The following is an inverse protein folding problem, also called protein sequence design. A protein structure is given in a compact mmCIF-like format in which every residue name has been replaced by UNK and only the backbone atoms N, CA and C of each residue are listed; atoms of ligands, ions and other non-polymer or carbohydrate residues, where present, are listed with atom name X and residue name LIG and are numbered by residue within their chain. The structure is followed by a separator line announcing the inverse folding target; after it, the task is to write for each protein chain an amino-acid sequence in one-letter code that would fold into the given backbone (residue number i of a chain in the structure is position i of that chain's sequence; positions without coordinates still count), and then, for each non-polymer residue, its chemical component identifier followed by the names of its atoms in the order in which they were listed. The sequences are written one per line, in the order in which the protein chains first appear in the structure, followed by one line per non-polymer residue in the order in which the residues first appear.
data_IF_361693969315
#
_entry.id   IF_361693969315
#
_cell.length_a   1.000
_cell.length_b   1.000
_cell.length_c   1.000
_cell.angle_alpha   90.00
_cell.angle_beta   90.00
_cell.angle_gamma   90.00
#
_symmetry.space_group_name_H-M   'P 1'
#
loop_
_entity.id
_entity.type
_entity.pdbx_description
1 polymer ?
#
# COMPACT_ATOMS: atom_id res chain seq x y z
N UNK A 1 -36.01 -74.64 -27.51
CA UNK A 1 -35.82 -74.00 -28.00
C UNK A 1 -35.60 -72.35 -28.00
N UNK A 2 -34.95 -71.37 -27.44
CA UNK A 2 -34.93 -70.52 -26.65
C UNK A 2 -35.51 -68.72 -27.57
N UNK A 3 -36.12 -68.27 -26.64
CA UNK A 3 -36.81 -66.98 -27.34
C UNK A 3 -35.49 -66.34 -26.33
N UNK A 4 -34.78 -64.77 -26.95
CA UNK A 4 -34.26 -63.61 -26.92
C UNK A 4 -35.03 -62.64 -26.92
N UNK A 5 -35.43 -61.87 -25.97
CA UNK A 5 -35.94 -60.59 -25.86
C UNK A 5 -35.00 -59.55 -25.77
N UNK A 6 -34.47 -58.99 -26.73
CA UNK A 6 -33.44 -57.63 -26.45
C UNK A 6 -34.19 -56.85 -26.14
N UNK A 7 -33.86 -56.27 -25.06
CA UNK A 7 -34.22 -54.75 -24.25
C UNK A 7 -32.78 -54.12 -24.57
N UNK A 8 -32.91 -53.15 -25.50
CA UNK A 8 -32.04 -51.60 -25.92
C UNK A 8 -32.49 -51.10 -24.49
N UNK A 9 -31.17 -50.83 -23.88
CA UNK A 9 -31.32 -50.07 -23.08
C UNK A 9 -30.64 -48.45 -23.76
N UNK A 10 -30.96 -47.31 -23.35
CA UNK A 10 -30.62 -45.89 -24.02
C UNK A 10 -30.45 -44.83 -22.76
N UNK A 11 -29.17 -45.37 -22.82
CA UNK A 11 -28.46 -44.72 -21.30
C UNK A 11 -28.60 -43.45 -21.91
N UNK A 12 -29.26 -42.42 -21.54
CA UNK A 12 -29.47 -40.79 -21.12
C UNK A 12 -28.27 -40.26 -20.30
N UNK A 13 -26.82 -40.09 -21.27
CA UNK A 13 -26.18 -39.15 -20.52
C UNK A 13 -26.03 -38.15 -19.82
N UNK A 14 -25.72 -37.64 -19.16
CA UNK A 14 -26.15 -36.17 -18.71
C UNK A 14 -25.04 -35.60 -19.07
N UNK A 15 -25.10 -34.49 -20.11
CA UNK A 15 -23.39 -33.85 -19.88
C UNK A 15 -23.53 -32.33 -19.25
N UNK A 16 -23.23 -32.27 -18.00
CA UNK A 16 -22.77 -31.34 -17.29
C UNK A 16 -21.66 -30.61 -17.74
N UNK A 17 -22.11 -29.19 -18.26
CA UNK A 17 -21.59 -28.24 -18.98
C UNK A 17 -20.77 -27.38 -17.87
N UNK A 18 -19.50 -27.93 -17.76
CA UNK A 18 -18.63 -26.67 -16.52
C UNK A 18 -18.43 -25.56 -17.12
N UNK A 19 -19.03 -24.90 -17.21
CA UNK A 19 -18.42 -23.21 -17.56
C UNK A 19 -17.67 -22.74 -16.37
N UNK A 20 -15.90 -22.65 -16.97
CA UNK A 20 -15.07 -22.14 -16.63
C UNK A 20 -15.22 -21.09 -16.58
N UNK A 21 -15.54 -20.01 -15.49
CA UNK A 21 -15.35 -18.60 -15.90
C UNK A 21 -14.32 -18.21 -15.73
N UNK A 22 -13.01 -17.77 -16.19
CA UNK A 22 -11.72 -16.96 -16.02
C UNK A 22 -12.35 -15.95 -15.64
N UNK A 23 -12.05 -15.50 -14.04
CA UNK A 23 -11.70 -14.05 -13.47
C UNK A 23 -10.65 -13.51 -14.19
N UNK A 24 -10.28 -12.62 -14.98
CA UNK A 24 -9.50 -11.96 -15.42
C UNK A 24 -9.71 -11.22 -14.73
N UNK A 25 -9.11 -10.94 -13.55
CA UNK A 25 -8.31 -9.79 -12.60
C UNK A 25 -7.60 -8.39 -13.42
N UNK A 26 -7.84 -7.62 -13.79
CA UNK A 26 -6.75 -6.58 -14.37
C UNK A 26 -6.04 -6.20 -13.19
N UNK A 27 -4.44 -5.85 -13.34
CA UNK A 27 -4.42 -5.41 -12.35
C UNK A 27 -4.73 -3.65 -12.22
N UNK A 28 -5.10 -3.28 -11.18
CA UNK A 28 -5.75 -1.90 -11.52
C UNK A 28 -4.42 -1.05 -11.01
N UNK A 29 -3.34 -1.33 -10.00
CA UNK A 29 -2.16 -0.75 -9.74
C UNK A 29 -1.20 0.07 -10.87
N UNK A 30 -0.78 1.21 -10.83
CA UNK A 30 -0.11 1.61 -11.63
C UNK A 30 1.18 2.10 -10.87
N UNK A 31 2.18 1.58 -11.40
CA UNK A 31 3.49 1.32 -10.62
C UNK A 31 3.53 1.02 -9.50
N UNK A 32 2.96 -0.23 -9.21
CA UNK A 32 2.81 -0.30 -7.68
C UNK A 32 4.50 -0.58 -7.13
N UNK A 33 5.12 -1.50 -7.95
CA UNK A 33 6.62 -1.47 -7.56
C UNK A 33 8.14 -0.67 -7.43
N UNK A 34 7.49 0.74 -7.46
CA UNK A 34 8.15 1.89 -7.86
C UNK A 34 9.23 1.85 -8.90
N UNK A 35 9.18 0.84 -10.00
CA UNK A 35 10.16 0.50 -10.94
C UNK A 35 10.46 2.06 -12.42
N UNK A 36 8.76 2.15 -12.07
CA UNK A 36 9.42 3.23 -13.44
C UNK A 36 9.13 4.94 -12.92
N UNK A 37 10.10 5.94 -13.33
CA UNK A 37 10.66 6.91 -12.80
C UNK A 37 10.84 7.87 -13.81
N UNK A 38 10.43 9.17 -13.70
CA UNK A 38 10.63 10.20 -14.77
C UNK A 38 12.50 10.67 -14.63
N UNK A 39 12.75 10.43 -13.24
CA UNK A 39 14.12 10.38 -13.21
C UNK A 39 14.81 9.95 -11.62
N UNK A 40 16.32 9.76 -11.57
CA UNK A 40 16.35 8.70 -10.50
C UNK A 40 16.89 10.31 -9.18
N UNK A 41 16.24 8.97 -8.47
CA UNK A 41 16.60 10.20 -6.84
C UNK A 41 17.97 10.74 -6.48
N UNK A 42 18.23 11.72 -6.05
CA UNK A 42 18.97 12.71 -5.40
C UNK A 42 18.96 13.22 -3.96
N UNK A 43 18.08 12.70 -3.10
CA UNK A 43 16.91 13.23 -2.30
C UNK A 43 16.32 12.46 -1.42
N UNK A 44 15.78 12.89 -0.14
CA UNK A 44 14.30 12.73 0.63
C UNK A 44 13.42 13.64 -0.33
N UNK A 45 12.26 13.15 -0.06
CA UNK A 45 11.34 13.97 -0.54
C UNK A 45 10.80 13.83 -2.10
N UNK A 46 11.59 13.28 -3.00
CA UNK A 46 11.77 13.42 -4.31
C UNK A 46 10.41 12.23 -4.93
N UNK A 47 9.35 11.95 -4.20
CA UNK A 47 8.12 11.67 -4.34
C UNK A 47 7.19 11.71 -5.98
N UNK A 48 7.38 13.03 -6.05
CA UNK A 48 7.21 13.50 -7.25
C UNK A 48 7.93 13.02 -8.32
N UNK A 49 9.04 12.16 -8.55
CA UNK A 49 9.52 11.39 -9.58
C UNK A 49 9.01 10.08 -10.09
N UNK A 50 7.88 9.41 -8.98
CA UNK A 50 7.34 8.68 -9.27
C UNK A 50 5.77 8.59 -10.19
N UNK A 51 5.89 8.49 -11.43
CA UNK A 51 4.61 8.21 -11.91
C UNK A 51 3.54 7.98 -11.29
N UNK A 52 2.34 7.90 -11.29
CA UNK A 52 0.80 7.51 -10.67
C UNK A 52 0.97 7.52 -9.19
N UNK A 53 1.68 8.32 -8.92
CA UNK A 53 2.21 8.31 -7.05
C UNK A 53 1.34 9.84 -6.82
N UNK A 54 1.40 10.41 -5.71
CA UNK A 54 1.56 11.80 -5.12
C UNK A 54 1.10 11.55 -3.98
N UNK A 55 1.41 12.69 -2.78
CA UNK A 55 1.45 12.99 -1.85
C UNK A 55 0.05 13.59 -1.17
N UNK A 56 -1.03 13.18 -1.90
CA UNK A 56 -2.31 13.47 -1.17
C UNK A 56 -2.87 14.96 -1.72
N UNK A 57 -1.41 15.66 -2.69
CA UNK A 57 -2.25 17.28 -2.69
C UNK A 57 -1.46 18.14 -1.92
N UNK A 58 -0.59 17.41 -0.42
CA UNK A 58 0.29 18.55 0.05
C UNK A 58 1.11 19.38 0.44
N UNK A 59 1.19 20.61 0.38
CA UNK A 59 1.93 21.46 -0.14
C UNK A 59 3.41 21.63 0.54
N UNK A 60 3.29 20.42 2.07
CA UNK A 60 4.29 20.45 2.73
C UNK A 60 4.97 18.79 3.44
N UNK A 61 3.66 17.96 2.92
CA UNK A 61 4.19 16.78 2.81
C UNK A 61 5.46 15.79 1.61
N UNK A 62 6.46 15.51 2.24
CA UNK A 62 7.47 15.11 1.40
C UNK A 62 7.99 13.55 1.51
N UNK A 63 6.70 12.72 1.42
CA UNK A 63 7.45 11.37 0.86
C UNK A 63 8.59 11.45 0.37
N UNK A 64 9.23 10.14 0.64
CA UNK A 64 10.38 9.67 -0.38
C UNK A 64 10.08 8.52 -1.35
N UNK A 65 10.88 8.82 -2.58
CA UNK A 65 11.39 7.95 -3.49
C UNK A 65 12.42 7.77 -3.39
N UNK A 66 13.50 6.29 -3.15
CA UNK A 66 14.30 6.27 -3.09
C UNK A 66 14.89 4.60 -3.95
N UNK A 67 16.02 4.92 -4.79
CA UNK A 67 16.58 3.67 -5.79
C UNK A 67 17.71 2.98 -5.76
N UNK A 68 18.06 2.04 -6.18
CA UNK A 68 19.53 1.51 -6.24
C UNK A 68 20.62 2.27 -7.31
N UNK A 69 19.83 3.28 -8.16
CA UNK A 69 20.62 3.73 -9.25
C UNK A 69 20.36 5.21 -8.73
N UNK A 70 19.79 5.41 -7.44
CA UNK A 70 19.79 7.23 -7.14
C UNK A 70 21.52 7.37 -6.64
N UNK A 71 21.11 8.37 -5.97
CA UNK A 71 22.52 9.25 -5.35
C UNK A 71 22.20 9.99 -4.01
N UNK A 72 23.36 9.81 -3.84
CA UNK A 72 23.92 11.20 -2.48
C UNK A 72 22.46 10.59 -1.20
N UNK A 73 21.50 11.58 -0.84
CA UNK A 73 20.64 10.75 -0.43
C UNK A 73 19.10 10.15 -0.68
N UNK A 74 19.73 9.81 -2.33
CA UNK A 74 17.97 9.10 -2.88
C UNK A 74 18.91 7.46 -2.61
N UNK A 75 19.93 7.23 -2.80
CA UNK A 75 20.59 5.96 -2.88
C UNK A 75 20.13 4.93 -1.99
N UNK A 76 19.75 3.91 -2.75
CA UNK A 76 19.74 3.01 -1.64
C UNK A 76 21.36 1.69 -1.33
N UNK A 77 21.46 1.07 -0.53
CA UNK A 77 20.65 0.94 0.97
C UNK A 77 20.49 1.97 1.86
N UNK A 78 21.51 2.51 1.40
CA UNK A 78 21.84 3.44 2.66
C UNK A 78 21.17 4.74 2.48
N UNK A 79 20.18 4.91 3.51
CA UNK A 79 18.74 5.88 3.33
C UNK A 79 19.27 7.27 4.38
N UNK A 80 18.75 8.77 4.38
CA UNK A 80 18.83 9.29 5.50
C UNK A 80 18.16 8.63 6.66
N UNK A 81 17.05 7.76 6.62
CA UNK A 81 16.13 7.71 7.07
C UNK A 81 16.63 5.86 8.18
N UNK A 82 17.42 4.84 6.90
CA UNK A 82 17.40 3.74 7.19
C UNK A 82 18.47 3.07 6.24
N UNK A 83 19.04 1.93 6.59
CA UNK A 83 19.67 0.74 5.72
C UNK A 83 18.40 0.15 5.32
N UNK A 84 17.81 0.05 4.19
CA UNK A 84 16.93 -0.89 3.95
C UNK A 84 17.37 -0.99 2.33
N UNK A 85 17.11 -2.59 1.99
CA UNK A 85 17.03 -2.67 0.21
C UNK A 85 15.22 -3.04 -0.38
N UNK A 86 15.33 -2.64 -1.64
CA UNK A 86 14.02 -3.06 -2.11
C UNK A 86 13.68 -4.10 -1.53
N UNK A 87 12.11 -4.57 -1.28
CA UNK A 87 11.88 -5.85 -1.48
C UNK A 87 11.82 -6.61 -2.17
N UNK A 88 11.05 -6.17 -3.89
CA UNK A 88 11.55 -6.25 -5.25
C UNK A 88 12.25 -5.52 -5.94
N UNK A 89 12.45 -5.92 -6.91
CA UNK A 89 13.35 -4.81 -8.24
C UNK A 89 14.44 -3.88 -7.79
N UNK A 90 14.61 -2.26 -7.37
CA UNK A 90 15.13 -1.24 -7.35
C UNK A 90 14.27 -0.55 -6.88
N UNK A 91 13.50 0.29 -6.27
CA UNK A 91 12.23 1.34 -5.97
C UNK A 91 12.19 0.84 -4.85
N UNK A 92 11.75 2.17 -4.14
CA UNK A 92 11.18 1.58 -2.79
C UNK A 92 10.37 3.42 -2.95
N UNK A 93 9.33 3.63 -1.92
CA UNK A 93 8.60 4.57 -1.54
C UNK A 93 8.75 4.64 -0.29
N UNK A 94 9.16 5.97 0.50
CA UNK A 94 8.80 5.95 2.05
C UNK A 94 7.86 7.12 2.63
N UNK A 95 7.29 7.19 3.22
CA UNK A 95 6.51 7.94 4.08
C UNK A 95 7.09 8.41 5.82
N UNK A 96 6.95 9.42 6.68
CA UNK A 96 6.59 9.60 7.97
C UNK A 96 4.84 9.41 8.32
N UNK A 97 5.01 7.81 8.71
CA UNK A 97 3.62 7.33 9.17
C UNK A 97 2.81 8.07 10.11
N UNK A 98 3.87 8.72 11.04
CA UNK A 98 3.46 9.79 11.80
C UNK A 98 4.80 10.07 12.49
N UNK A 99 4.68 12.06 13.00
CA UNK A 99 5.78 12.47 13.53
C UNK A 99 5.36 12.79 15.03
N UNK A 100 6.05 13.02 16.40
CA UNK A 100 5.64 13.76 17.26
C UNK A 100 5.72 15.51 17.40
N UNK A 101 5.12 16.03 17.58
CA UNK A 101 5.30 17.74 17.36
C UNK A 101 5.55 18.43 19.24
N UNK A 102 5.04 19.25 19.03
CA UNK A 102 5.28 20.36 20.14
C UNK A 102 4.35 19.19 20.86
N UNK A 103 4.41 19.42 22.49
CA UNK A 103 2.89 19.58 23.54
C UNK A 103 2.03 20.64 22.78
N UNK A 104 0.78 19.17 22.57
CA UNK A 104 -0.29 20.08 22.18
C UNK A 104 -0.66 20.79 20.86
N UNK A 105 0.32 20.42 19.96
CA UNK A 105 0.29 20.46 18.53
C UNK A 105 -0.09 19.07 17.83
N UNK A 106 -0.70 18.75 17.50
CA UNK A 106 -1.34 17.26 16.55
C UNK A 106 -0.24 16.88 15.76
N UNK A 107 -0.32 15.60 15.97
CA UNK A 107 0.74 14.36 15.30
C UNK A 107 0.95 14.94 13.40
N UNK A 108 2.25 15.22 12.90
CA UNK A 108 1.99 15.21 11.77
C UNK A 108 2.19 13.75 11.24
N UNK A 109 1.31 13.67 9.56
CA UNK A 109 1.36 12.67 8.83
C UNK A 109 1.61 12.71 7.24
N UNK A 110 2.18 12.13 6.93
CA UNK A 110 2.26 11.97 5.00
C UNK A 110 1.52 10.53 4.93
N UNK A 111 1.01 10.77 3.35
CA UNK A 111 0.22 10.09 2.60
C UNK A 111 0.92 9.79 1.35
N UNK A 112 1.06 8.32 0.97
CA UNK A 112 1.21 8.20 -0.54
C UNK A 112 -0.02 7.90 -0.79
N UNK A 113 -0.21 8.71 -2.32
CA UNK A 113 -2.14 8.49 -3.34
C UNK A 113 -1.69 7.67 -4.57
N UNK A 114 -2.21 6.70 -4.87
CA UNK A 114 -1.64 5.86 -6.02
C UNK A 114 -3.06 6.21 -6.62
N UNK A 115 -3.09 6.57 -7.97
CA UNK A 115 -4.40 6.30 -8.95
C UNK A 115 -4.79 5.21 -9.33
N UNK A 116 -5.78 4.25 -9.62
CA UNK A 116 -5.96 2.96 -10.61
C UNK A 116 -5.89 3.42 -11.71
N UNK A 117 -5.66 2.16 -12.31
CA UNK A 117 -5.78 2.57 -13.97
C UNK A 117 -7.57 2.62 -14.55
N UNK A 118 -8.32 2.12 -13.27
CA UNK A 118 -9.71 1.71 -13.51
C UNK A 118 -10.27 2.01 -12.29
N UNK A 119 -11.15 2.44 -11.98
CA UNK A 119 -12.52 2.33 -10.81
C UNK A 119 -12.64 1.05 -10.45
N UNK A 120 -12.68 0.96 -9.20
CA UNK A 120 -13.05 -0.49 -8.77
C UNK A 120 -14.74 -0.69 -9.00
N UNK A 121 -15.02 -2.43 -9.05
CA UNK A 121 -16.15 -2.48 -9.43
C UNK A 121 -16.85 -2.97 -7.88
N UNK A 122 -18.34 -1.85 -7.70
CA UNK A 122 -18.72 -2.35 -6.66
C UNK A 122 -19.21 -3.80 -6.51
N UNK A 123 -19.01 -4.28 -5.34
CA UNK A 123 -19.63 -5.57 -5.06
C UNK A 123 -18.34 -6.91 -5.35
N UNK A 124 -17.17 -6.49 -6.10
CA UNK A 124 -16.61 -7.35 -6.09
C UNK A 124 -15.79 -7.83 -5.14
N UNK A 125 -14.97 -8.85 -4.93
CA UNK A 125 -14.27 -8.71 -3.79
C UNK A 125 -12.05 -8.60 -4.27
N UNK A 126 -11.78 -8.03 -3.71
CA UNK A 126 -10.71 -7.67 -4.06
C UNK A 126 -9.34 -8.62 -3.15
N UNK A 127 -8.24 -8.74 -3.75
CA UNK A 127 -7.30 -9.38 -2.81
C UNK A 127 -5.95 -8.10 -2.87
N UNK A 128 -5.30 -7.38 -2.23
CA UNK A 128 -4.65 -6.31 -2.50
C UNK A 128 -3.37 -7.08 -0.92
N UNK A 129 -2.07 -6.79 -1.21
CA UNK A 129 -0.96 -7.12 -0.71
C UNK A 129 0.15 -6.26 -0.75
N UNK A 130 0.86 -5.43 0.11
CA UNK A 130 2.38 -4.43 -0.30
C UNK A 130 3.28 -4.86 1.15
N UNK A 131 4.49 -4.83 0.76
CA UNK A 131 5.41 -5.10 2.02
C UNK A 131 5.91 -3.87 2.43
N UNK A 132 6.20 -3.91 3.78
CA UNK A 132 6.21 -2.86 4.47
C UNK A 132 7.54 -3.30 5.34
N UNK A 133 8.27 -2.10 5.50
CA UNK A 133 9.48 -1.96 6.41
C UNK A 133 10.21 -0.89 7.15
N UNK A 134 10.68 -1.03 8.19
CA UNK A 134 11.13 0.50 8.91
C UNK A 134 12.95 0.36 8.22
N UNK A 135 13.48 -0.67 8.05
CA UNK A 135 14.66 -0.64 7.62
C UNK A 135 15.21 -0.49 9.11
N UNK A 136 16.87 -1.19 9.14
CA UNK A 136 17.75 -0.63 9.84
C UNK A 136 17.81 0.54 10.76
N UNK A 137 17.50 0.98 11.21
CA UNK A 137 17.61 2.00 12.02
C UNK A 137 19.23 2.82 12.04
N UNK A 138 19.73 3.56 11.61
CA UNK A 138 21.06 4.60 11.68
C UNK A 138 20.76 5.45 13.18
N UNK A 139 22.17 5.75 13.33
CA UNK A 139 22.59 6.52 14.44
C UNK A 139 22.35 8.06 14.02
N UNK A 140 22.06 8.49 12.79
CA UNK A 140 22.38 9.92 12.17
C UNK A 140 19.94 10.05 11.86
N UNK A 141 19.80 8.65 12.26
CA UNK A 141 18.22 8.88 11.96
C UNK A 141 17.51 9.75 12.64
N UNK A 142 16.66 10.53 12.15
CA UNK A 142 15.41 11.45 12.72
C UNK A 142 14.34 10.18 12.69
N UNK A 143 14.42 9.05 12.44
CA UNK A 143 12.79 7.46 12.65
C UNK A 143 13.18 6.76 14.15
N UNK A 144 12.55 6.37 14.21
CA UNK A 144 12.37 5.21 15.00
C UNK A 144 10.99 5.04 15.78
N UNK A 145 10.21 6.16 15.50
CA UNK A 145 8.84 5.82 15.99
C UNK A 145 8.02 4.82 15.76
N UNK A 146 7.57 3.89 16.45
CA UNK A 146 6.33 2.87 16.09
C UNK A 146 4.79 3.40 16.63
N UNK A 147 3.94 2.89 15.34
CA UNK A 147 2.95 3.40 15.41
C UNK A 147 2.24 2.36 15.21
N UNK A 148 0.79 2.10 15.39
CA UNK A 148 -0.62 1.92 15.05
C UNK A 148 -1.45 2.04 13.82
N UNK A 149 -1.73 1.69 13.18
CA UNK A 149 -2.97 2.37 12.11
C UNK A 149 -2.49 2.93 10.41
N UNK A 150 -1.11 1.85 11.14
CA UNK A 150 -0.94 2.48 9.33
C UNK A 150 -1.47 1.78 8.63
N UNK A 151 -1.99 1.92 7.75
CA UNK A 151 -2.90 0.98 6.79
C UNK A 151 -3.31 1.59 5.09
N UNK A 152 -4.20 1.33 4.63
CA UNK A 152 -5.03 1.70 3.45
C UNK A 152 -6.28 2.17 3.30
N UNK A 153 -6.68 3.25 2.80
CA UNK A 153 -8.04 3.94 2.65
C UNK A 153 -8.31 3.59 1.05
N UNK A 154 -9.47 3.77 0.65
CA UNK A 154 -9.20 4.05 -0.58
C UNK A 154 -10.87 5.03 -0.87
N UNK A 155 -10.73 5.67 -2.09
CA UNK A 155 -11.41 7.11 -2.05
C UNK A 155 -12.13 7.44 -3.73
N UNK A 156 -13.03 7.89 -4.09
CA UNK A 156 -13.48 8.06 -5.16
C UNK A 156 -12.99 9.56 -5.75
N UNK A 157 -12.88 10.47 -5.18
CA UNK A 157 -12.25 11.73 -5.43
C UNK A 157 -10.76 11.90 -4.85
N UNK A 158 -9.72 12.69 -5.37
CA UNK A 158 -8.92 12.74 -5.11
C UNK A 158 -8.67 13.20 -3.60
N UNK A 159 -7.82 12.45 -2.70
CA UNK A 159 -7.30 12.94 -1.71
C UNK A 159 -6.70 14.41 -1.39
N UNK A 160 -7.05 15.27 -0.44
CA UNK A 160 -6.67 16.83 -0.15
C UNK A 160 -6.26 16.89 1.03
N UNK A 161 -4.80 16.71 1.47
CA UNK A 161 -4.21 16.83 2.64
C UNK A 161 -3.70 18.74 2.67
N UNK A 162 -4.05 19.03 3.76
CA UNK A 162 -3.89 20.76 4.57
C UNK A 162 -2.19 20.41 5.52
N UNK A 163 -1.24 21.18 4.84
CA UNK A 163 -0.23 20.57 5.45
C UNK A 163 0.24 19.35 5.55
N UNK A 164 0.63 18.71 6.79
CA UNK A 164 1.23 17.38 6.92
C UNK A 164 -0.67 17.08 8.49
N UNK A 165 -1.47 17.29 8.03
CA UNK A 165 -2.52 17.62 9.04
C UNK A 165 -3.07 15.96 9.18
N UNK A 166 -4.42 15.17 9.29
CA UNK A 166 -5.25 14.15 9.42
C UNK A 166 -5.78 14.11 7.92
N UNK A 167 -5.99 12.98 7.57
CA UNK A 167 -6.91 13.02 6.48
C UNK A 167 -7.87 12.23 7.26
N UNK A 168 -9.21 12.49 7.31
CA UNK A 168 -9.82 11.77 7.80
C UNK A 168 -10.64 10.97 7.05
N UNK A 169 -10.36 10.28 6.78
CA UNK A 169 -10.70 8.54 5.50
C UNK A 169 -10.45 7.32 6.49
N UNK A 170 -12.26 6.66 6.21
CA UNK A 170 -12.16 5.40 6.83
C UNK A 170 -11.57 4.38 6.03
N UNK A 171 -10.06 3.62 7.04
CA UNK A 171 -9.35 2.66 6.08
C UNK A 171 -10.16 1.43 5.95
N UNK A 172 -9.84 0.48 5.27
CA UNK A 172 -10.49 -0.48 4.65
C UNK A 172 -9.21 -1.69 5.38
N UNK A 173 -8.10 -1.25 5.78
CA UNK A 173 -6.94 -1.86 6.44
C UNK A 173 -6.23 -1.39 7.10
N UNK A 174 -5.84 -2.13 8.46
CA UNK A 174 -5.11 -0.93 9.36
C UNK A 174 -4.30 -1.73 9.88
N UNK A 175 -3.07 -1.82 10.42
CA UNK A 175 -2.26 -2.26 11.71
C UNK A 175 -2.65 -2.69 12.98
N UNK A 176 -2.93 -3.49 13.94
CA UNK A 176 -4.19 -3.00 14.95
C UNK A 176 -2.73 -2.57 16.02
N UNK A 177 -1.68 -2.56 15.84
CA UNK A 177 -0.77 -2.65 17.23
C UNK A 177 0.61 -1.72 16.34
N UNK A 178 1.05 -1.16 17.38
CA UNK A 178 2.01 -0.33 17.34
C UNK A 178 3.47 -0.96 16.63
N UNK A 179 3.68 -0.99 15.49
CA UNK A 179 4.66 -1.87 14.34
C UNK A 179 6.47 -1.51 14.25
N UNK A 180 7.38 -2.11 14.64
CA UNK A 180 8.21 -1.28 13.76
C UNK A 180 9.50 -2.58 14.00
N UNK A 181 9.80 -2.92 12.70
CA UNK A 181 10.45 -3.92 12.11
C UNK A 181 11.62 -3.60 11.12
N UNK A 182 12.75 -3.85 11.36
CA UNK A 182 13.55 -3.30 10.18
C UNK A 182 13.81 -4.57 8.93
N UNK A 183 13.18 -5.47 9.00
CA UNK A 183 12.70 -6.67 7.84
C UNK A 183 11.02 -6.68 7.35
N UNK A 184 11.17 -6.68 5.77
CA UNK A 184 9.65 -6.80 4.90
C UNK A 184 9.04 -7.59 5.62
N UNK A 185 7.99 -7.30 5.95
CA UNK A 185 6.49 -8.13 5.83
C UNK A 185 5.99 -7.62 5.40
N UNK A 186 5.08 -8.80 4.32
CA UNK A 186 4.20 -8.77 3.47
C UNK A 186 3.11 -8.85 4.23
N UNK A 187 2.02 -7.43 3.66
CA UNK A 187 0.56 -7.69 4.60
C UNK A 187 -0.17 -8.00 3.67
N UNK A 188 -1.32 -8.93 3.62
CA UNK A 188 -2.33 -8.95 2.37
C UNK A 188 -3.36 -9.45 3.38
N UNK A 189 -4.46 -8.45 2.58
CA UNK A 189 -5.92 -8.53 3.15
C UNK A 189 -7.05 -8.52 1.73
N UNK A 190 -8.12 -8.84 2.19
CA UNK A 190 -9.01 -9.03 1.68
C UNK A 190 -10.52 -8.18 1.57
N UNK A 191 -11.13 -7.15 0.93
CA UNK A 191 -11.99 -6.19 1.29
C UNK A 191 -13.28 -6.70 0.11
N UNK A 192 -14.46 -6.25 0.01
CA UNK A 192 -15.98 -6.04 -0.78
C UNK A 192 -15.26 -4.46 -1.50
N UNK A 193 -15.20 -3.98 -2.63
CA UNK A 193 -15.63 -2.34 -3.26
C UNK A 193 -16.98 -2.09 -2.50
N UNK A 194 -17.12 -1.31 -2.07
CA UNK A 194 -18.57 -0.84 -1.94
C UNK A 194 -18.92 0.84 -2.36
N UNK A 195 -17.87 1.14 -2.94
CA UNK A 195 -17.72 2.37 -4.17
C UNK A 195 -16.94 2.19 -5.26
N UNK A 196 -17.48 3.20 -6.17
CA UNK A 196 -15.94 3.12 -7.62
C UNK A 196 -14.83 3.95 -6.99
N UNK A 197 -14.01 3.11 -6.38
CA UNK A 197 -13.29 4.00 -5.73
C UNK A 197 -11.86 4.16 -6.85
N UNK A 198 -11.12 5.19 -6.80
CA UNK A 198 -10.37 5.48 -8.17
C UNK A 198 -9.01 5.80 -7.31
N UNK A 199 -8.60 6.12 -6.09
CA UNK A 199 -7.39 6.06 -5.70
C UNK A 199 -7.34 5.02 -4.47
N UNK A 200 -6.22 4.96 -4.19
CA UNK A 200 -5.32 4.27 -2.81
C UNK A 200 -5.21 5.34 -2.36
N UNK A 201 -4.91 5.52 -0.72
CA UNK A 201 -4.56 6.18 -0.12
C UNK A 201 -3.29 5.27 1.09
N UNK A 202 -2.54 5.42 1.23
CA UNK A 202 -1.76 4.98 2.29
C UNK A 202 -1.78 5.72 3.51
N UNK A 203 -1.48 4.99 4.63
CA UNK A 203 -0.88 6.20 5.64
C UNK A 203 -1.40 5.84 7.33
N UNK A 204 -1.23 6.82 7.88
CA UNK A 204 -2.38 6.45 9.20
C UNK A 204 -3.14 7.76 9.52
N UNK A 205 -4.92 6.82 9.34
CA UNK A 205 -6.00 7.12 9.36
C UNK A 205 -7.03 7.44 10.95
N UNK A 206 -6.49 6.68 11.98
CA UNK A 206 -6.34 7.13 13.18
C UNK A 206 -6.27 8.77 13.88
N UNK A 207 -7.13 8.99 14.62
CA UNK A 207 -6.92 10.34 15.69
C UNK A 207 -5.95 10.46 16.77
N UNK A 208 -5.34 11.21 16.87
CA UNK A 208 -4.26 10.85 17.89
C UNK A 208 -4.43 10.07 19.13
N UNK A 209 -5.62 10.53 19.42
CA UNK A 209 -6.56 10.00 20.53
C UNK A 209 -6.38 8.66 20.60
N UNK A 210 -6.39 7.71 19.38
CA UNK A 210 -6.42 6.34 19.04
C UNK A 210 -5.21 5.43 18.91
N UNK A 211 -4.31 6.63 18.36
CA UNK A 211 -3.01 5.59 18.24
C UNK A 211 -2.05 5.89 19.47
N UNK A 212 -1.57 4.35 19.40
CA UNK A 212 0.10 3.58 19.98
C UNK A 212 0.88 3.89 19.22
N UNK A 213 1.83 5.21 19.78
CA UNK A 213 2.79 5.62 19.17
C UNK A 213 4.05 5.50 20.41
N UNK A 214 4.99 4.49 20.04
CA UNK A 214 6.56 4.66 20.81
C UNK A 214 7.63 4.44 20.12
N UNK A 215 8.43 5.19 21.10
CA UNK A 215 9.79 5.22 20.39
C UNK A 215 10.88 3.83 20.96
N UNK A 216 10.32 3.39 19.42
CA UNK A 216 11.37 1.76 19.90
C UNK A 216 12.48 1.94 19.22
N UNK A 217 13.12 3.20 18.25
CA UNK A 217 14.42 2.90 18.13
C UNK A 217 14.99 4.85 18.45
N UNK A 218 16.29 5.34 18.62
CA UNK A 218 16.33 6.39 18.47
C UNK A 218 15.90 7.12 19.68
N UNK A 219 16.57 8.69 20.13
CA UNK A 219 16.18 9.23 21.53
C UNK A 219 14.55 10.31 20.79
#
# INVERSE_FOLDING_TARGET
MYHAINHSYRDFGLVTAMVLIALVGKAQLVNAGFEESTAMPSAPGMWHLLPGWTNAGSGSSTPDFFHLDGTLGGDLPETPVALVQPFEGRGIAGLTAIRRNAPGIPLSREYLVMDFASPLAIGQHYFLSFAVANGQWLPTSSAGLAVNGLGIALTVEPPAQMGQSLLDLPPVFQIPYARYDAAWEVLTFTFQATSPSQHLVVGVFGADADLDAEVAMGM
#
